data_IF_617231301947
#
_entry.id   IF_617231301947
#
_cell.length_a   1.000
_cell.length_b   1.000
_cell.length_c   1.000
_cell.angle_alpha   90.00
_cell.angle_beta   90.00
_cell.angle_gamma   90.00
#
_symmetry.space_group_name_H-M   'P 1'
#
loop_
_entity.id
_entity.type
_entity.pdbx_description
1 polymer ?
#
# COMPACT_ATOMS: atom_id res chain seq x y z
N UNK A 1 12.11 11.96 -7.31
CA UNK A 1 13.58 11.26 -8.11
C UNK A 1 14.52 12.23 -8.08
N UNK A 2 15.60 12.82 -7.23
CA UNK A 2 17.06 13.92 -7.87
C UNK A 2 17.99 12.85 -8.20
N UNK A 3 18.08 12.31 -9.42
CA UNK A 3 19.32 11.47 -9.73
C UNK A 3 20.59 12.91 -9.53
N UNK A 4 21.64 12.91 -9.42
CA UNK A 4 22.58 13.47 -9.02
C UNK A 4 23.72 12.26 -10.15
N UNK A 5 23.69 13.02 -11.64
CA UNK A 5 24.70 12.00 -12.37
C UNK A 5 25.97 12.98 -11.48
N UNK A 6 26.56 12.04 -10.97
CA UNK A 6 28.07 12.90 -10.41
C UNK A 6 29.02 13.37 -11.22
N UNK A 7 28.85 14.65 -11.84
CA UNK A 7 30.14 15.30 -12.60
C UNK A 7 30.49 16.31 -11.93
N UNK A 8 31.88 15.94 -11.41
CA UNK A 8 33.02 16.92 -10.71
C UNK A 8 32.53 17.92 -9.54
N UNK A 9 33.00 17.25 -8.61
CA UNK A 9 33.71 17.64 -7.68
C UNK A 9 35.09 18.02 -7.79
N UNK A 10 35.43 19.40 -8.31
CA UNK A 10 37.20 20.05 -8.89
C UNK A 10 37.82 19.85 -7.41
N UNK A 11 38.80 18.72 -6.64
CA UNK A 11 39.80 19.06 -5.79
C UNK A 11 40.54 19.90 -6.07
N UNK A 12 41.46 20.82 -5.24
CA UNK A 12 42.30 21.60 -5.55
C UNK A 12 43.51 21.44 -4.86
N UNK A 13 43.58 19.50 -4.51
CA UNK A 13 45.18 18.79 -4.70
C UNK A 13 45.18 17.84 -5.73
N UNK A 14 45.63 18.38 -6.74
CA UNK A 14 45.86 16.97 -7.96
C UNK A 14 46.21 15.49 -7.73
N UNK A 15 45.26 15.20 -7.09
CA UNK A 15 45.47 13.21 -6.92
C UNK A 15 43.92 12.93 -7.55
N UNK A 16 43.50 12.62 -8.47
CA UNK A 16 42.71 11.85 -8.74
C UNK A 16 41.86 10.37 -7.52
N UNK A 17 41.25 11.03 -7.13
CA UNK A 17 40.19 10.17 -5.78
C UNK A 17 39.00 9.67 -6.94
N UNK A 18 39.57 8.17 -6.84
CA UNK A 18 38.16 7.33 -7.63
C UNK A 18 36.91 7.42 -6.72
N UNK A 19 36.21 8.46 -7.51
CA UNK A 19 34.58 8.58 -6.80
C UNK A 19 34.11 7.42 -6.99
N UNK A 20 33.95 6.28 -6.08
CA UNK A 20 32.53 5.40 -6.11
C UNK A 20 31.87 5.63 -5.79
N UNK A 21 30.48 6.13 -6.70
CA UNK A 21 29.58 6.55 -6.61
C UNK A 21 28.87 5.74 -5.39
N UNK A 22 28.47 6.49 -4.23
CA UNK A 22 27.92 6.10 -3.34
C UNK A 22 26.39 6.27 -3.41
N UNK A 23 25.88 4.63 -3.67
CA UNK A 23 24.59 4.80 -3.55
C UNK A 23 23.90 4.83 -2.71
N UNK A 24 23.64 6.69 -1.74
CA UNK A 24 22.77 6.57 -1.03
C UNK A 24 21.44 6.28 -1.49
N UNK A 25 20.72 5.04 -1.07
CA UNK A 25 19.42 4.93 -1.24
C UNK A 25 18.67 6.20 -0.84
N UNK A 26 18.02 6.95 -1.56
CA UNK A 26 16.82 8.06 -0.80
C UNK A 26 16.45 8.11 -0.06
N UNK A 27 16.68 8.47 1.47
CA UNK A 27 15.45 8.07 2.08
C UNK A 27 13.87 8.75 1.94
N UNK A 28 14.13 9.53 0.59
CA UNK A 28 12.86 10.68 0.15
C UNK A 28 11.83 9.93 -0.72
N UNK A 29 12.25 8.49 -0.92
CA UNK A 29 11.44 7.97 -2.41
C UNK A 29 11.27 6.12 -1.71
N UNK A 30 10.61 6.82 -0.49
CA UNK A 30 9.62 5.43 -0.01
C UNK A 30 8.05 6.00 -0.57
N UNK A 31 8.00 4.92 -1.54
CA UNK A 31 6.49 5.05 -2.04
C UNK A 31 5.52 4.81 -1.11
N UNK A 32 4.49 4.95 -1.41
CA UNK A 32 2.90 4.19 -0.50
C UNK A 32 3.60 2.95 0.00
N UNK A 33 3.80 2.54 1.13
CA UNK A 33 3.69 1.19 1.20
C UNK A 33 2.03 0.54 2.76
N UNK A 34 1.41 -0.21 2.63
CA UNK A 34 0.65 -0.87 3.60
C UNK A 34 1.35 -1.31 5.02
N UNK A 35 1.13 -0.60 5.74
CA UNK A 35 1.78 -0.76 6.83
C UNK A 35 0.95 -1.75 8.24
N UNK A 36 -0.41 -1.82 7.82
CA UNK A 36 -1.02 -2.91 8.42
C UNK A 36 -2.56 -3.05 7.62
N UNK A 37 -2.96 -4.02 7.85
CA UNK A 37 -4.15 -4.23 7.30
C UNK A 37 -4.90 -5.18 8.21
N UNK A 38 -6.28 -4.54 8.96
CA UNK A 38 -7.26 -5.50 9.93
C UNK A 38 -8.65 -5.77 9.04
N UNK A 39 -9.06 -6.92 9.08
CA UNK A 39 -10.20 -7.60 9.02
C UNK A 39 -11.21 -7.86 9.90
N UNK A 40 -12.30 -7.06 10.17
CA UNK A 40 -13.21 -7.10 11.17
C UNK A 40 -14.37 -7.69 10.57
N UNK A 41 -14.60 -9.46 10.50
CA UNK A 41 -15.55 -9.73 10.01
C UNK A 41 -17.13 -9.97 10.73
N UNK A 42 -17.38 -9.19 12.02
CA UNK A 42 -18.28 -9.25 12.80
C UNK A 42 -18.69 -7.69 12.34
N UNK A 43 -17.95 -6.50 12.24
CA UNK A 43 -18.35 -5.34 12.06
C UNK A 43 -17.98 -5.37 9.88
N UNK A 44 -17.72 -6.06 9.61
CA UNK A 44 -18.29 -5.91 7.60
C UNK A 44 -16.58 -4.99 7.16
N UNK A 45 -15.86 -4.80 8.18
CA UNK A 45 -14.86 -3.78 7.85
C UNK A 45 -13.74 -4.04 7.38
N UNK A 46 -13.24 -3.73 6.52
CA UNK A 46 -11.29 -3.66 6.08
C UNK A 46 -10.81 -2.57 6.22
N UNK A 47 -9.75 -2.68 7.20
CA UNK A 47 -8.90 -1.14 7.74
C UNK A 47 -7.79 -1.14 7.00
N UNK A 48 -7.31 -0.41 6.29
CA UNK A 48 -6.08 -0.53 5.36
C UNK A 48 -4.94 0.70 6.26
N UNK A 49 -3.72 0.58 6.82
CA UNK A 49 -2.58 1.52 7.00
C UNK A 49 -1.48 1.59 5.87
N UNK A 50 -1.42 2.91 5.93
CA UNK A 50 -0.50 3.34 5.02
C UNK A 50 0.29 4.11 5.57
N UNK A 51 1.90 3.70 4.77
CA UNK A 51 2.90 4.81 5.36
C UNK A 51 3.00 6.21 4.95
N UNK A 52 1.76 6.47 4.07
CA UNK A 52 1.81 8.32 3.39
C UNK A 52 0.38 8.85 3.18
N UNK A 53 0.47 9.44 2.85
CA UNK A 53 -1.27 10.09 3.13
C UNK A 53 -1.64 9.65 1.55
N UNK A 54 -2.76 8.85 1.81
CA UNK A 54 -3.93 8.59 0.08
C UNK A 54 -4.50 9.78 -0.28
N UNK A 55 -4.85 9.87 -1.63
CA UNK A 55 -6.41 10.52 -2.65
C UNK A 55 -6.82 9.47 -1.97
N UNK A 56 -7.58 9.52 -1.46
CA UNK A 56 -9.30 8.42 -0.68
C UNK A 56 -9.94 8.38 -2.46
N UNK A 57 -10.08 9.53 -3.43
CA UNK A 57 -10.95 9.58 -4.12
C UNK A 57 -10.49 9.32 -5.34
N UNK A 58 -9.11 8.58 -5.42
CA UNK A 58 -8.53 7.74 -6.26
C UNK A 58 -8.45 6.13 -6.00
N UNK A 59 -9.26 5.57 -4.91
CA UNK A 59 -9.21 4.39 -4.84
C UNK A 59 -10.13 3.45 -5.24
N UNK A 60 -9.72 2.32 -5.34
CA UNK A 60 -10.71 1.14 -6.46
C UNK A 60 -10.28 0.02 -5.57
N UNK A 61 -11.55 -0.37 -4.80
CA UNK A 61 -11.91 -1.68 -3.84
C UNK A 61 -11.70 -2.47 -4.90
N UNK A 62 -12.22 -2.66 -5.89
CA UNK A 62 -11.85 -3.72 -6.73
C UNK A 62 -10.49 -5.08 -7.17
N UNK A 63 -9.42 -3.57 -6.78
CA UNK A 63 -8.18 -4.03 -6.00
C UNK A 63 -7.36 -4.41 -5.21
N UNK A 64 -8.47 -4.93 -4.16
CA UNK A 64 -8.01 -5.27 -2.58
C UNK A 64 -8.52 -6.97 -3.19
N UNK A 65 -7.88 -7.99 -2.44
CA UNK A 65 -7.86 -9.10 -2.17
C UNK A 65 -7.62 -9.86 -1.11
N UNK A 66 -8.53 -10.35 -0.11
CA UNK A 66 -8.29 -11.30 0.87
C UNK A 66 -7.59 -12.34 0.55
N UNK A 67 -6.88 -12.58 0.98
CA UNK A 67 -5.70 -14.21 0.67
C UNK A 67 -5.61 -15.45 2.06
N UNK A 68 -5.58 -16.46 1.64
CA UNK A 68 -4.69 -17.53 2.56
C UNK A 68 -3.84 -17.15 2.96
N UNK A 69 -2.96 -17.00 4.12
CA UNK A 69 -2.01 -16.61 4.12
C UNK A 69 -0.92 -18.34 4.08
N UNK A 70 -1.56 -19.34 4.45
CA UNK A 70 -1.28 -20.89 4.87
C UNK A 70 -1.34 -21.27 3.21
N UNK A 71 -2.10 -20.92 2.53
CA UNK A 71 -2.78 -21.37 1.08
C UNK A 71 -3.10 -20.30 0.21
N UNK A 72 -2.38 -19.38 -0.64
CA UNK A 72 -2.17 -18.41 -1.27
C UNK A 72 -3.35 -18.66 -2.79
N UNK A 73 -3.66 -19.61 -2.99
CA UNK A 73 -4.54 -20.34 -3.95
C UNK A 73 -5.50 -19.62 -3.35
N UNK A 74 -5.99 -19.57 -2.32
CA UNK A 74 -7.24 -18.73 -1.53
C UNK A 74 -7.19 -17.42 -1.51
N UNK A 75 -7.73 -16.99 -2.76
CA UNK A 75 -8.20 -15.46 -2.77
C UNK A 75 -9.79 -14.78 -3.07
N UNK A 76 -9.79 -14.08 -2.52
CA UNK A 76 -11.45 -13.59 -2.78
C UNK A 76 -11.21 -12.27 -3.14
N UNK A 77 -11.29 -11.86 -4.73
CA UNK A 77 -11.20 -9.97 -4.19
C UNK A 77 -12.77 -9.71 -3.91
N UNK A 78 -12.42 -8.11 -4.14
CA UNK A 78 -13.63 -7.66 -3.93
C UNK A 78 -14.25 -7.14 -4.85
N UNK A 79 -15.52 -7.47 -4.83
CA UNK A 79 -16.30 -6.72 -6.23
C UNK A 79 -17.30 -5.38 -5.70
N UNK A 80 -17.98 -5.41 -5.08
CA UNK A 80 -19.16 -4.34 -4.41
C UNK A 80 -19.16 -3.71 -3.47
N UNK A 81 -17.66 -4.10 -2.30
CA UNK A 81 -17.37 -3.28 -1.64
C UNK A 81 -17.44 -1.78 -1.56
N UNK A 82 -17.17 -0.95 -0.43
CA UNK A 82 -17.26 0.37 -0.91
C UNK A 82 -15.97 1.49 -0.07
N UNK A 83 -15.71 2.15 -0.10
CA UNK A 83 -14.38 2.86 0.59
C UNK A 83 -15.67 3.96 1.50
N UNK A 84 -15.26 3.49 2.20
CA UNK A 84 -16.49 4.73 3.76
C UNK A 84 -15.58 5.83 4.27
N UNK A 85 -14.42 6.06 4.07
CA UNK A 85 -13.28 7.01 4.32
C UNK A 85 -14.18 8.38 4.22
N UNK A 86 -14.32 9.22 5.14
CA UNK A 86 -14.97 10.80 4.40
C UNK A 86 -13.86 11.53 3.93
N UNK A 87 -12.68 11.19 4.52
CA UNK A 87 -11.60 12.36 4.50
C UNK A 87 -10.95 12.42 2.41
N UNK A 88 -10.88 12.89 2.09
CA UNK A 88 -9.93 13.30 0.37
C UNK A 88 -8.65 12.85 0.56
N UNK A 89 -8.35 12.84 1.88
CA UNK A 89 -6.95 12.31 1.93
C UNK A 89 -6.77 11.35 3.47
N UNK A 90 -6.09 10.37 3.52
CA UNK A 90 -5.56 10.00 4.65
C UNK A 90 -4.98 8.76 4.85
N UNK A 91 -3.81 8.16 6.01
CA UNK A 91 -3.12 7.32 5.72
C UNK A 91 -3.87 5.64 6.18
N UNK A 92 -5.20 6.00 6.49
CA UNK A 92 -6.31 5.26 6.96
C UNK A 92 -7.09 5.03 6.24
N UNK A 93 -7.56 4.50 5.99
CA UNK A 93 -8.54 3.63 4.74
C UNK A 93 -9.65 2.39 5.28
N UNK A 94 -10.87 2.57 5.05
CA UNK A 94 -11.78 1.80 5.74
C UNK A 94 -12.59 1.54 4.39
N UNK A 95 -12.55 0.33 4.10
CA UNK A 95 -13.73 -0.41 3.30
C UNK A 95 -14.59 -1.13 3.87
N UNK A 96 -15.90 -0.83 4.05
CA UNK A 96 -17.41 -1.10 4.50
C UNK A 96 -17.34 -2.51 3.31
N UNK A 97 -17.31 -3.93 3.65
CA UNK A 97 -17.38 -4.86 3.13
C UNK A 97 -19.44 -5.26 2.46
N UNK A 98 -19.01 -5.55 0.94
CA UNK A 98 -20.33 -5.88 0.45
C UNK A 98 -20.80 -7.51 1.75
N UNK A 99 -22.33 -7.92 1.47
CA UNK A 99 -22.64 -8.85 1.72
C UNK A 99 -22.37 -10.29 0.77
N UNK A 100 -22.32 -9.56 -0.55
CA UNK A 100 -21.84 -10.24 -1.57
C UNK A 100 -20.27 -11.07 -1.36
N UNK A 101 -19.56 -10.05 -0.91
CA UNK A 101 -18.11 -10.17 -0.28
C UNK A 101 -17.67 -11.11 0.56
N UNK A 102 -18.80 -10.75 1.87
CA UNK A 102 -18.87 -11.23 3.25
C UNK A 102 -18.94 -12.57 2.85
N UNK A 103 -20.03 -12.89 2.20
CA UNK A 103 -20.53 -14.45 2.00
C UNK A 103 -19.62 -15.21 1.11
N UNK A 104 -18.70 -14.75 0.47
CA UNK A 104 -17.52 -15.20 -0.52
C UNK A 104 -16.08 -15.44 0.69
N UNK A 105 -15.75 -14.64 1.18
CA UNK A 105 -14.96 -14.80 1.82
C UNK A 105 -15.32 -16.03 3.05
N UNK A 106 -16.63 -15.94 3.57
CA UNK A 106 -17.00 -17.23 4.33
C UNK A 106 -17.64 -18.93 3.77
N UNK A 107 -17.63 -18.21 2.47
CA UNK A 107 -17.48 -20.12 1.81
C UNK A 107 -16.11 -20.65 1.85
N UNK A 108 -15.25 -19.94 1.94
CA UNK A 108 -13.78 -20.42 1.90
C UNK A 108 -13.40 -20.84 3.61
N UNK A 109 -13.84 -21.54 4.02
CA UNK A 109 -13.94 -22.39 5.29
C UNK A 109 -12.57 -21.99 6.12
N UNK A 110 -11.32 -22.00 5.41
CA UNK A 110 -10.14 -21.51 5.98
C UNK A 110 -9.58 -20.11 5.90
N UNK A 111 -10.33 -19.05 5.33
CA UNK A 111 -10.07 -17.75 5.32
C UNK A 111 -10.78 -17.33 6.26
N UNK A 112 -10.93 -15.73 6.97
CA UNK A 112 -10.73 -15.08 7.80
C UNK A 112 -11.42 -15.78 8.95
N UNK A 113 -10.74 -16.58 9.36
CA UNK A 113 -10.79 -17.46 10.72
C UNK A 113 -10.31 -16.84 11.59
N UNK A 114 -9.27 -16.40 11.42
CA UNK A 114 -8.51 -16.05 12.80
C UNK A 114 -7.77 -14.69 12.37
N UNK A 115 -7.21 -13.73 13.02
CA UNK A 115 -6.28 -12.33 12.22
C UNK A 115 -4.95 -13.53 11.54
N UNK A 116 -3.98 -13.89 11.91
CA UNK A 116 -3.06 -15.05 10.98
C UNK A 116 -3.43 -15.61 9.87
N UNK A 117 -4.41 -16.21 9.30
CA UNK A 117 -5.05 -16.70 8.87
C UNK A 117 -5.13 -15.84 7.15
N UNK A 118 -5.72 -14.79 7.50
CA UNK A 118 -5.77 -13.84 6.07
C UNK A 118 -4.68 -12.74 5.97
N UNK A 119 -4.27 -12.75 4.52
CA UNK A 119 -3.35 -11.64 4.25
C UNK A 119 -4.17 -10.88 3.27
N UNK A 120 -3.58 -9.35 2.70
CA UNK A 120 -4.24 -8.26 1.97
C UNK A 120 -3.62 -7.86 0.63
N UNK A 121 -3.96 -8.67 -0.38
CA UNK A 121 -3.64 -8.61 -1.73
C UNK A 121 -4.03 -7.30 -2.24
N UNK A 122 -2.87 -6.70 -2.93
CA UNK A 122 -3.28 -5.34 -3.44
C UNK A 122 -2.81 -5.17 -5.16
N UNK A 123 -3.75 -4.86 -5.49
CA UNK A 123 -3.17 -4.59 -6.90
C UNK A 123 -2.45 -3.79 -7.36
N UNK A 124 -1.40 -3.15 -8.24
CA UNK A 124 -1.39 -1.99 -8.91
C UNK A 124 -2.20 -1.55 -9.52
N UNK A 125 -2.36 0.15 -8.47
CA UNK A 125 -3.57 1.14 -9.22
C UNK A 125 -4.77 0.80 -8.03
N UNK A 126 -5.05 0.10 -7.35
CA UNK A 126 -5.69 0.76 -5.93
C UNK A 126 -5.80 1.99 -5.81
N UNK A 127 -5.30 2.73 -5.06
CA UNK A 127 -4.85 4.22 -4.81
C UNK A 127 -3.52 4.81 -5.11
N UNK A 128 -3.79 6.10 -5.09
CA UNK A 128 -2.80 6.60 -5.68
C UNK A 128 -1.95 8.01 -4.07
N UNK A 129 -0.71 7.51 -3.91
CA UNK A 129 -0.39 8.67 -3.03
C UNK A 129 -0.87 10.18 -3.41
N UNK A 130 -0.86 11.46 -2.20
CA UNK A 130 -1.39 12.31 -2.11
C UNK A 130 0.45 13.05 -2.96
N UNK A 131 0.73 12.68 -4.14
CA UNK A 131 2.51 13.19 -4.49
C UNK A 131 2.71 14.43 -3.21
N UNK A 132 3.39 14.44 -2.34
CA UNK A 132 4.10 15.84 -1.86
C UNK A 132 4.24 16.74 -2.89
N UNK A 133 3.24 17.64 -2.91
CA UNK A 133 3.56 18.96 -4.01
C UNK A 133 4.89 19.61 -3.34
N UNK A 134 5.93 19.28 -4.02
CA UNK A 134 7.62 20.43 -3.68
C UNK A 134 7.10 21.54 -3.53
N UNK A 135 6.54 22.23 -1.81
CA UNK A 135 6.60 23.57 -2.09
C UNK A 135 7.74 23.98 -2.17
N UNK A 136 6.81 24.87 -3.26
CA UNK A 136 8.16 25.49 -4.00
C UNK A 136 9.70 26.73 -3.26
#
# INVERSE_FOLDING_TARGET
CLSFSATTFSDTAGTPNFASAVSLGDPFCEGPRLLDATLDMDAGVLTLLFTSTMDISSADETKVGIVNTANPTELVMLTDSAVTTVAVASTSISIELSDADMASLQEIATLAIDESSSGVVIEEGLISDEASSPNT
#
